data_IF_108247136031
#
_entry.id   IF_108247136031
#
_cell.length_a   1.000
_cell.length_b   1.000
_cell.length_c   1.000
_cell.angle_alpha   90.00
_cell.angle_beta   90.00
_cell.angle_gamma   90.00
#
_symmetry.space_group_name_H-M   'P 1'
#
loop_
_entity.id
_entity.type
_entity.pdbx_description
1 polymer ?
#
# COMPACT_ATOMS: atom_id res chain seq x y z
N UNK A 1 -14.13 -16.65 -51.50
CA UNK A 1 -13.05 -15.34 -50.42
C UNK A 1 -13.74 -15.83 -49.15
N UNK A 2 -12.71 -15.78 -48.85
CA UNK A 2 -12.30 -16.51 -47.51
C UNK A 2 -12.33 -14.78 -46.13
N UNK A 3 -12.95 -14.30 -45.20
CA UNK A 3 -13.25 -13.45 -44.38
C UNK A 3 -12.02 -13.81 -43.33
N UNK A 4 -10.87 -13.36 -43.22
CA UNK A 4 -10.05 -13.43 -42.48
C UNK A 4 -10.32 -12.23 -40.99
N UNK A 5 -10.92 -12.84 -40.38
CA UNK A 5 -11.51 -11.55 -39.17
C UNK A 5 -10.38 -11.94 -38.31
N UNK A 6 -9.04 -9.96 -38.81
CA UNK A 6 -8.14 -9.71 -37.88
C UNK A 6 -9.20 -9.99 -36.61
N UNK A 7 -9.05 -10.51 -35.34
CA UNK A 7 -9.33 -9.58 -33.90
C UNK A 7 -8.23 -8.74 -33.61
N UNK A 8 -8.39 -7.48 -33.79
CA UNK A 8 -7.64 -6.28 -33.03
C UNK A 8 -7.78 -7.08 -31.64
N UNK A 9 -6.11 -7.55 -31.51
CA UNK A 9 -6.06 -7.50 -29.75
C UNK A 9 -5.77 -6.04 -29.47
N UNK A 10 -6.76 -6.25 -28.45
CA UNK A 10 -7.54 -4.88 -27.46
C UNK A 10 -6.03 -4.54 -27.04
N UNK A 11 -5.32 -3.24 -27.07
CA UNK A 11 -4.42 -2.66 -26.51
C UNK A 11 -4.17 -2.29 -25.07
N UNK A 12 -3.70 -3.62 -24.25
CA UNK A 12 -3.79 -2.95 -23.22
C UNK A 12 -2.78 -1.95 -22.61
N UNK A 13 -3.51 -1.15 -22.24
CA UNK A 13 -3.07 0.50 -21.80
C UNK A 13 -1.20 0.37 -20.95
N UNK A 14 -0.58 0.31 -21.75
CA UNK A 14 0.43 -0.01 -20.52
C UNK A 14 0.55 0.79 -19.36
N UNK A 15 0.46 0.76 -18.65
CA UNK A 15 0.30 1.95 -17.10
C UNK A 15 2.28 2.14 -17.22
N UNK A 16 2.25 3.07 -17.35
CA UNK A 16 3.22 4.05 -18.15
C UNK A 16 3.51 4.09 -16.03
N UNK A 17 5.21 3.71 -15.66
CA UNK A 17 5.99 4.63 -14.35
C UNK A 17 5.03 6.28 -13.77
N UNK A 18 4.90 6.67 -15.25
CA UNK A 18 4.66 8.37 -14.98
C UNK A 18 3.46 8.38 -14.19
N UNK A 19 2.45 7.37 -14.67
CA UNK A 19 0.77 7.89 -14.28
C UNK A 19 0.77 7.50 -12.41
N UNK A 20 2.02 6.89 -11.60
CA UNK A 20 1.79 6.04 -10.72
C UNK A 20 2.01 7.55 -9.70
N UNK A 21 1.92 8.20 -8.96
CA UNK A 21 2.37 8.94 -7.53
C UNK A 21 2.84 8.02 -6.72
N UNK A 22 3.54 8.96 -5.36
CA UNK A 22 3.96 8.17 -4.39
C UNK A 22 2.85 8.45 -2.90
N UNK A 23 2.65 7.85 -1.92
CA UNK A 23 2.04 7.87 -1.33
C UNK A 23 3.00 7.45 0.08
N UNK A 24 2.41 8.80 1.02
CA UNK A 24 3.42 8.67 2.31
C UNK A 24 2.30 7.23 3.54
N UNK A 25 2.49 6.35 3.70
CA UNK A 25 2.11 5.58 4.69
C UNK A 25 2.05 6.10 6.34
N UNK A 26 1.06 7.02 6.50
CA UNK A 26 1.29 6.73 8.30
C UNK A 26 0.77 6.00 9.05
N UNK A 27 1.62 5.79 10.22
CA UNK A 27 1.16 4.54 11.06
C UNK A 27 -0.10 5.02 11.54
N UNK A 28 -1.17 4.08 12.16
CA UNK A 28 -2.46 5.30 13.20
C UNK A 28 -1.96 5.74 14.43
N UNK A 29 -2.84 6.59 14.98
CA UNK A 29 -3.14 6.99 15.94
C UNK A 29 -2.04 6.17 17.42
N UNK A 30 -2.48 5.10 17.42
CA UNK A 30 -1.70 4.22 18.47
C UNK A 30 -0.34 4.10 18.68
N UNK A 31 0.19 4.51 17.27
CA UNK A 31 2.12 4.29 17.17
C UNK A 31 2.22 5.93 16.61
N UNK A 32 1.66 7.11 17.22
CA UNK A 32 2.00 8.36 17.15
C UNK A 32 2.33 8.68 15.70
N UNK A 33 1.64 8.69 14.97
CA UNK A 33 1.38 8.55 13.36
C UNK A 33 2.60 8.77 13.00
N UNK A 34 3.27 7.64 13.10
CA UNK A 34 4.84 7.78 12.75
C UNK A 34 4.58 6.67 11.39
N UNK A 35 5.43 7.87 10.31
CA UNK A 35 5.69 7.07 8.74
C UNK A 35 6.16 5.92 9.07
N UNK A 36 5.53 4.77 8.07
CA UNK A 36 6.53 3.54 8.18
C UNK A 36 6.28 3.75 6.96
N UNK A 37 6.45 4.23 5.56
CA UNK A 37 6.65 3.90 4.41
C UNK A 37 6.35 4.59 3.44
N UNK A 38 6.95 4.72 2.18
CA UNK A 38 5.71 4.87 0.91
C UNK A 38 5.72 4.12 -0.15
N UNK A 39 4.74 4.04 -0.55
CA UNK A 39 4.05 2.96 -1.52
C UNK A 39 3.89 3.70 -2.79
N UNK A 40 4.45 3.71 -3.79
CA UNK A 40 4.31 4.02 -5.31
C UNK A 40 2.94 3.46 -5.99
N UNK A 41 1.92 3.69 -6.41
CA UNK A 41 0.95 3.27 -7.48
C UNK A 41 -0.24 4.55 -7.52
N UNK A 42 -1.43 4.09 -7.83
CA UNK A 42 -2.57 4.85 -8.64
C UNK A 42 -3.56 4.94 -7.27
N UNK A 43 -4.49 6.07 -6.91
CA UNK A 43 -5.13 6.37 -6.34
C UNK A 43 -5.96 4.64 -6.01
N UNK A 44 -6.77 4.55 -7.34
CA UNK A 44 -7.55 3.27 -7.39
C UNK A 44 -6.60 1.72 -7.01
N UNK A 45 -5.75 1.97 -6.74
CA UNK A 45 -5.35 0.54 -6.46
C UNK A 45 -4.10 0.26 -5.78
N UNK A 46 -4.03 1.52 -4.98
CA UNK A 46 -3.27 1.55 -3.02
C UNK A 46 -4.41 0.87 -2.44
N UNK A 47 -5.93 0.84 -2.32
CA UNK A 47 -6.20 0.47 -1.36
C UNK A 47 -6.49 -1.10 -1.19
N UNK A 48 -6.53 -1.40 -0.22
CA UNK A 48 -6.13 -3.35 -0.20
C UNK A 48 -4.14 -3.71 -0.02
N UNK A 49 -3.67 -2.70 -0.65
CA UNK A 49 -2.25 -2.75 -0.05
C UNK A 49 -1.58 -2.99 1.09
N UNK A 50 -1.01 -4.01 1.74
CA UNK A 50 -0.69 -4.48 3.07
C UNK A 50 1.37 -4.54 3.08
N UNK A 51 1.58 -3.94 4.03
CA UNK A 51 2.79 -3.27 4.53
C UNK A 51 3.55 -4.26 6.00
N UNK A 52 4.46 -4.84 5.67
CA UNK A 52 5.22 -5.43 6.75
C UNK A 52 5.83 -4.32 7.88
N UNK A 53 6.12 -4.61 9.27
CA UNK A 53 6.70 -3.58 9.62
C UNK A 53 7.55 -4.56 10.69
N UNK A 54 8.29 -3.86 11.58
CA UNK A 54 8.81 -4.45 12.73
C UNK A 54 8.25 -3.43 14.10
N UNK A 55 7.83 -4.13 15.12
CA UNK A 55 7.25 -3.19 15.83
C UNK A 55 8.31 -2.55 16.98
N UNK A 56 9.56 -3.83 16.62
CA UNK A 56 10.95 -2.78 16.81
C UNK A 56 11.21 -1.39 16.33
N UNK A 57 10.40 -1.25 15.18
CA UNK A 57 10.61 -0.04 14.40
C UNK A 57 9.93 1.63 15.38
N UNK A 58 8.98 0.78 16.46
CA UNK A 58 7.75 1.81 16.76
C UNK A 58 8.60 1.68 18.68
N UNK A 59 9.42 0.78 19.10
CA UNK A 59 9.56 0.37 20.25
C UNK A 59 11.07 0.82 20.44
N UNK A 60 12.02 0.49 19.56
CA UNK A 60 13.48 0.14 19.76
C UNK A 60 14.01 -0.42 20.86
N UNK A 61 12.94 -1.62 21.19
CA UNK A 61 13.31 -2.73 21.96
C UNK A 61 13.23 -3.97 21.35
N UNK A 62 15.04 -4.47 21.79
CA UNK A 62 15.59 -5.63 21.24
C UNK A 62 14.41 -6.82 21.52
N UNK A 63 13.59 -6.87 22.81
CA UNK A 63 12.78 -7.58 23.12
C UNK A 63 11.70 -7.99 22.18
N UNK A 64 11.02 -7.10 21.61
CA UNK A 64 10.15 -6.69 20.53
C UNK A 64 10.56 -7.01 18.66
N UNK A 65 11.19 -7.00 18.75
CA UNK A 65 12.08 -7.44 16.95
C UNK A 65 11.20 -8.89 16.66
N UNK A 66 10.78 -10.02 18.01
CA UNK A 66 10.29 -10.96 17.27
C UNK A 66 8.90 -10.90 16.58
N UNK A 67 8.09 -9.31 16.65
CA UNK A 67 6.60 -9.01 16.84
C UNK A 67 6.30 -8.08 15.32
N UNK A 68 5.91 -8.58 13.71
CA UNK A 68 5.85 -8.41 12.66
C UNK A 68 4.76 -8.08 12.98
N UNK A 69 4.45 -6.62 12.82
CA UNK A 69 3.07 -5.84 12.26
C UNK A 69 2.72 -5.54 10.76
N UNK A 70 1.50 -5.69 10.28
CA UNK A 70 0.69 -5.74 9.43
C UNK A 70 0.03 -5.04 8.85
N UNK A 71 0.32 -3.56 8.11
CA UNK A 71 -0.57 -2.83 8.25
C UNK A 71 -1.41 -2.61 6.72
N UNK A 72 -2.91 -2.37 6.54
CA UNK A 72 -3.32 -2.50 5.29
C UNK A 72 -3.81 -0.80 4.93
N UNK A 73 -3.58 -0.44 3.74
CA UNK A 73 -3.88 0.74 3.23
C UNK A 73 -5.48 0.83 2.99
N UNK A 74 -6.50 1.48 4.30
CA UNK A 74 -8.24 1.16 3.56
C UNK A 74 -8.86 2.33 2.92
N UNK A 75 -8.24 3.62 3.20
CA UNK A 75 -8.32 4.94 3.05
C UNK A 75 -6.84 5.99 2.80
N UNK A 76 -7.37 6.86 1.40
CA UNK A 76 -6.27 7.57 1.11
C UNK A 76 -6.65 8.90 1.52
N UNK A 77 -6.25 9.70 1.64
CA UNK A 77 -6.75 11.05 1.94
C UNK A 77 -5.74 11.79 0.12
N UNK A 78 -6.48 11.90 -0.66
CA UNK A 78 -5.54 12.69 -1.58
C UNK A 78 -5.42 14.66 -1.51
N UNK A 79 -6.21 14.71 -0.98
CA UNK A 79 -6.35 16.37 -0.19
C UNK A 79 -4.95 16.75 0.67
N UNK A 80 -3.88 16.42 1.05
CA UNK A 80 -3.09 16.01 1.85
C UNK A 80 -1.96 15.47 1.59
N UNK A 81 -1.94 14.43 -0.04
CA UNK A 81 -0.85 13.69 -0.05
C UNK A 81 -0.21 12.61 0.85
N UNK A 82 -1.14 12.48 2.11
CA UNK A 82 -1.10 11.60 3.26
C UNK A 82 -2.52 10.30 3.50
N UNK A 83 -1.84 9.39 2.89
CA UNK A 83 -2.71 7.86 2.88
C UNK A 83 -2.86 7.74 4.35
N UNK A 84 -4.17 7.49 4.71
CA UNK A 84 -5.13 7.20 5.79
C UNK A 84 -4.71 5.35 6.10
N UNK A 85 -3.87 4.73 7.11
CA UNK A 85 -3.77 3.47 6.93
C UNK A 85 -5.04 2.72 8.59
N UNK A 86 -5.50 1.76 8.23
CA UNK A 86 -5.93 1.19 9.22
C UNK A 86 -5.34 -0.18 9.55
N UNK A 87 -5.19 -0.70 10.50
CA UNK A 87 -4.59 -2.26 11.16
C UNK A 87 -5.45 -3.73 11.38
N UNK A 88 -5.01 -4.14 10.19
CA UNK A 88 -5.97 -5.85 10.76
C UNK A 88 -4.37 -6.31 11.66
N UNK A 89 -4.62 -6.41 12.88
CA UNK A 89 -3.91 -7.18 13.58
C UNK A 89 -4.39 -8.46 13.88
N UNK A 90 -4.72 -9.57 13.13
CA UNK A 90 -4.86 -10.81 13.61
C UNK A 90 -3.32 -11.19 14.64
N UNK A 91 -3.40 -11.36 15.68
CA UNK A 91 -2.56 -11.85 16.65
C UNK A 91 -2.68 -13.40 16.18
N UNK A 92 -1.79 -14.07 15.94
CA UNK A 92 -1.67 -15.57 15.56
C UNK A 92 -1.22 -15.86 17.04
N UNK A 93 -1.29 -16.71 17.62
CA UNK A 93 -0.63 -17.24 19.24
C UNK A 93 0.17 -18.24 18.50
#
# INVERSE_FOLDING_TARGET
MSLKARKKKAKLRKVSFKDKSWFSVIAPKSFDFKPIGEIIGMENNLIGRTIETLLYDFTNSYNDISLKLKFKVVNINTESGSSAIYIFGSYLH
#
